data_IF_143034206281
#
_entry.id   IF_143034206281
#
_cell.length_a   1.000
_cell.length_b   1.000
_cell.length_c   1.000
_cell.angle_alpha   90.00
_cell.angle_beta   90.00
_cell.angle_gamma   90.00
#
_symmetry.space_group_name_H-M   'P 1'
#
loop_
_entity.id
_entity.type
_entity.pdbx_description
1 polymer ?
#
# COMPACT_ATOMS: atom_id res chain seq x y z
N UNK A 1 2.96 7.57 -22.77
CA UNK A 1 2.30 8.51 -22.55
C UNK A 1 1.51 8.75 -21.41
N UNK A 2 2.04 9.53 -20.28
CA UNK A 2 1.47 9.41 -18.54
C UNK A 2 0.04 10.46 -18.54
N UNK A 3 -1.37 9.18 -18.68
CA UNK A 3 -2.53 9.74 -18.81
C UNK A 3 -2.99 10.53 -17.49
N UNK A 4 -2.59 10.30 -16.76
CA UNK A 4 -2.89 11.48 -16.00
C UNK A 4 -2.64 13.06 -15.87
N UNK A 5 -1.25 13.30 -16.90
CA UNK A 5 -1.46 14.71 -16.96
C UNK A 5 -2.21 15.06 -17.74
N UNK A 6 -3.56 14.75 -18.82
CA UNK A 6 -4.13 15.56 -19.64
C UNK A 6 -4.87 16.38 -18.92
N UNK A 7 -5.67 17.64 -20.31
CA UNK A 7 -6.86 18.09 -19.48
C UNK A 7 -8.05 17.44 -19.69
N UNK A 8 -8.19 16.48 -20.14
CA UNK A 8 -9.76 15.84 -20.04
C UNK A 8 -9.89 15.09 -18.62
N UNK A 9 -8.97 14.37 -17.90
CA UNK A 9 -8.86 14.49 -16.45
C UNK A 9 -9.77 15.54 -15.30
N UNK A 10 -8.70 16.85 -16.00
CA UNK A 10 -9.75 17.79 -15.16
C UNK A 10 -10.89 18.20 -15.12
N UNK A 11 -11.31 18.24 -16.71
CA UNK A 11 -12.99 17.97 -16.76
C UNK A 11 -13.96 17.05 -16.53
N UNK A 12 -13.41 15.96 -16.53
CA UNK A 12 -14.02 14.30 -15.74
C UNK A 12 -14.35 15.10 -14.48
N UNK A 13 -13.33 15.76 -13.86
CA UNK A 13 -13.16 15.84 -12.29
C UNK A 13 -14.11 17.24 -12.03
N UNK A 14 -14.54 18.13 -12.71
CA UNK A 14 -15.19 19.14 -12.59
C UNK A 14 -16.53 18.29 -12.75
N UNK A 15 -17.15 17.51 -13.67
CA UNK A 15 -18.46 16.97 -14.13
C UNK A 15 -19.39 16.25 -12.40
N UNK A 16 -19.76 16.78 -12.17
CA UNK A 16 -21.15 16.41 -11.19
C UNK A 16 -21.76 15.23 -10.61
N UNK A 17 -20.71 14.00 -11.65
CA UNK A 17 -21.19 12.65 -12.04
C UNK A 17 -20.22 11.66 -11.39
N UNK A 18 -19.17 12.52 -10.91
CA UNK A 18 -18.30 11.39 -10.17
C UNK A 18 -18.87 11.07 -8.73
N UNK A 19 -17.92 9.75 -8.24
CA UNK A 19 -18.34 9.50 -6.80
C UNK A 19 -16.98 10.29 -5.90
N UNK A 20 -17.93 10.35 -5.22
CA UNK A 20 -16.44 11.49 -3.22
C UNK A 20 -15.28 10.37 -3.70
N UNK A 21 -15.86 9.25 -3.71
CA UNK A 21 -14.44 8.79 -3.41
C UNK A 21 -13.68 8.46 -4.47
N UNK A 22 -14.22 8.30 -5.35
CA UNK A 22 -12.92 8.54 -6.73
C UNK A 22 -12.29 10.02 -6.95
N UNK A 23 -12.96 10.66 -6.80
CA UNK A 23 -12.31 12.36 -6.14
C UNK A 23 -11.08 12.18 -5.38
N UNK A 24 -11.35 11.35 -4.15
CA UNK A 24 -10.41 11.60 -2.82
C UNK A 24 -9.59 10.80 -3.63
N UNK A 25 -9.31 9.20 -4.33
CA UNK A 25 -7.78 8.68 -4.94
C UNK A 25 -7.74 9.29 -5.69
N UNK A 26 -8.14 10.20 -6.65
CA UNK A 26 -7.20 11.19 -7.17
C UNK A 26 -6.45 12.26 -6.72
N UNK A 27 -7.36 12.62 -5.75
CA UNK A 27 -6.45 13.64 -5.08
C UNK A 27 -5.40 13.12 -3.88
N UNK A 28 -5.49 12.36 -3.74
CA UNK A 28 -4.14 11.23 -2.79
C UNK A 28 -3.49 11.03 -3.76
N UNK A 29 -3.01 10.46 -5.10
CA UNK A 29 -2.55 10.05 -6.29
C UNK A 29 -1.74 11.44 -6.66
N UNK A 30 -2.19 12.77 -7.06
CA UNK A 30 -1.40 13.55 -6.96
C UNK A 30 -0.60 13.98 -6.03
N UNK A 31 -1.28 13.80 -4.88
CA UNK A 31 -0.47 14.18 -3.55
C UNK A 31 1.27 13.46 -3.62
N UNK A 32 0.78 12.29 -3.55
CA UNK A 32 1.96 10.92 -3.91
C UNK A 32 3.15 11.58 -4.82
N UNK A 33 2.65 12.22 -6.38
CA UNK A 33 3.28 12.53 -7.02
C UNK A 33 3.68 13.79 -7.16
N UNK A 34 3.31 14.49 -6.29
CA UNK A 34 3.93 16.08 -5.33
C UNK A 34 4.77 16.16 -4.98
N UNK A 35 4.66 15.02 -4.12
CA UNK A 35 5.84 14.68 -3.06
C UNK A 35 7.04 14.20 -3.76
N UNK A 36 7.34 13.88 -4.58
CA UNK A 36 8.20 13.06 -5.76
C UNK A 36 8.32 11.73 -6.08
N UNK A 37 6.95 11.15 -5.55
CA UNK A 37 7.11 9.80 -5.74
C UNK A 37 6.49 9.64 -6.86
N UNK A 38 6.28 8.46 -7.27
CA UNK A 38 5.12 7.59 -8.20
C UNK A 38 4.45 7.27 -7.83
N UNK A 39 2.90 7.23 -8.58
CA UNK A 39 1.55 7.04 -7.41
C UNK A 39 1.52 5.47 -8.51
N UNK A 40 2.59 5.13 -9.76
CA UNK A 40 2.04 3.94 -10.44
C UNK A 40 3.47 3.49 -10.76
N UNK A 41 3.70 2.96 -10.07
CA UNK A 41 4.83 2.05 -10.08
C UNK A 41 4.86 0.85 -11.10
N UNK A 42 5.86 0.86 -12.24
CA UNK A 42 5.68 -0.27 -13.36
C UNK A 42 5.86 -1.18 -12.89
N UNK A 43 7.18 -1.64 -12.30
CA UNK A 43 7.65 -2.52 -11.63
C UNK A 43 8.34 -2.53 -10.65
N UNK A 44 8.39 -3.48 -9.44
CA UNK A 44 9.08 -3.50 -8.32
C UNK A 44 9.13 -5.17 -8.05
N UNK A 45 10.90 -5.57 -7.74
CA UNK A 45 10.90 -6.78 -7.50
C UNK A 45 10.82 -7.34 -5.96
N UNK A 46 9.26 -7.68 -5.62
CA UNK A 46 9.31 -8.70 -4.73
C UNK A 46 9.33 -10.23 -4.92
N UNK A 47 10.60 -10.30 -4.02
CA UNK A 47 11.30 -11.74 -3.95
C UNK A 47 10.95 -12.84 -3.10
N UNK A 48 9.55 -12.41 -2.22
CA UNK A 48 8.56 -13.64 -2.20
C UNK A 48 6.86 -13.54 -2.18
N UNK A 49 6.30 -14.34 -2.41
CA UNK A 49 4.80 -14.65 -2.27
C UNK A 49 4.08 -14.35 -0.59
N UNK A 50 2.88 -14.45 -0.75
CA UNK A 50 2.56 -14.27 0.65
C UNK A 50 3.03 -15.92 1.20
N UNK A 51 1.81 -16.52 0.86
CA UNK A 51 2.23 -18.39 0.98
C UNK A 51 3.07 -18.89 0.90
N UNK A 52 4.39 -18.42 0.20
CA UNK A 52 6.16 -18.46 0.71
C UNK A 52 6.40 -18.29 2.20
N UNK A 53 6.10 -17.04 2.24
CA UNK A 53 6.33 -16.67 3.51
C UNK A 53 5.70 -17.06 4.60
N UNK A 54 4.35 -17.92 4.66
CA UNK A 54 3.39 -18.26 5.46
C UNK A 54 3.75 -19.45 6.11
N UNK A 55 4.86 -20.57 4.82
CA UNK A 55 4.80 -21.44 4.75
C UNK A 55 6.24 -21.60 5.76
N UNK A 56 7.12 -21.09 5.06
CA UNK A 56 8.47 -20.38 5.61
C UNK A 56 8.50 -20.33 7.43
N UNK A 57 7.36 -19.68 7.77
CA UNK A 57 7.45 -19.04 9.31
C UNK A 57 6.08 -19.99 9.79
N UNK A 58 5.76 -20.36 8.82
CA UNK A 58 4.81 -21.38 10.17
C UNK A 58 4.72 -22.23 11.49
N UNK A 59 6.53 -22.52 11.77
CA UNK A 59 6.92 -23.21 12.84
C UNK A 59 7.34 -22.23 13.93
N UNK A 60 6.82 -20.62 13.49
CA UNK A 60 7.35 -19.80 14.65
C UNK A 60 5.89 -19.71 15.45
N UNK A 61 6.10 -19.51 17.04
CA UNK A 61 4.86 -19.58 18.05
C UNK A 61 4.74 -18.11 18.45
N UNK A 62 3.50 -18.00 19.07
CA UNK A 62 3.32 -16.74 19.32
C UNK A 62 4.51 -16.07 20.36
N UNK A 63 5.24 -14.93 20.14
CA UNK A 63 6.31 -13.97 20.80
C UNK A 63 7.30 -14.59 19.91
N UNK A 64 7.41 -15.56 18.91
CA UNK A 64 8.76 -15.59 18.40
C UNK A 64 8.95 -15.05 17.47
N UNK A 65 10.20 -14.22 16.92
CA UNK A 65 10.04 -13.59 15.37
C UNK A 65 11.72 -13.79 15.07
N UNK A 66 11.91 -14.00 13.79
CA UNK A 66 13.03 -13.59 13.11
C UNK A 66 13.20 -12.22 12.62
N UNK A 67 14.15 -11.66 12.61
CA UNK A 67 15.15 -10.49 12.09
C UNK A 67 15.45 -10.72 10.42
N UNK A 68 14.43 -10.94 9.53
CA UNK A 68 14.65 -11.23 8.24
C UNK A 68 14.40 -10.58 7.38
N UNK A 69 14.73 -10.07 6.08
CA UNK A 69 14.47 -8.88 5.51
C UNK A 69 13.54 -9.74 4.03
N UNK A 70 12.17 -9.75 4.45
CA UNK A 70 11.40 -10.11 3.19
C UNK A 70 11.04 -9.26 2.58
N UNK A 71 10.67 -9.03 1.31
CA UNK A 71 9.71 -8.67 0.66
C UNK A 71 8.71 -9.17 -0.49
N UNK A 72 7.89 -8.21 -0.37
CA UNK A 72 6.06 -9.12 -0.74
C UNK A 72 5.58 -7.82 -1.67
N UNK A 73 4.38 -8.20 -2.21
CA UNK A 73 3.59 -7.12 -3.36
C UNK A 73 2.38 -7.91 -3.03
N UNK A 74 1.38 -6.82 -2.47
CA UNK A 74 -0.05 -7.32 -2.45
C UNK A 74 -1.00 -6.37 -2.89
N UNK A 75 -2.58 -6.92 -2.83
CA UNK A 75 -3.53 -5.37 -2.84
C UNK A 75 -4.13 -4.94 -1.20
N UNK A 76 -4.52 -3.62 -1.09
CA UNK A 76 -4.63 -3.77 0.53
C UNK A 76 -5.95 -4.01 0.46
N UNK A 77 -6.58 -4.79 1.29
CA UNK A 77 -7.75 -5.77 1.62
C UNK A 77 -8.98 -4.83 2.80
N UNK A 78 -7.41 -4.75 4.00
CA UNK A 78 -8.02 -3.89 4.92
C UNK A 78 -6.92 -3.22 5.78
N UNK A 79 -7.48 -1.97 6.08
CA UNK A 79 -6.73 -0.69 7.38
C UNK A 79 -7.41 -0.32 8.55
N UNK A 80 -6.43 -0.80 9.91
CA UNK A 80 -7.13 -0.60 10.72
C UNK A 80 -6.44 0.15 11.53
N UNK A 81 -6.39 1.81 11.70
CA UNK A 81 -5.66 2.58 12.18
C UNK A 81 -5.59 3.13 14.25
N UNK A 82 -4.88 2.65 14.86
CA UNK A 82 -5.03 2.95 16.19
C UNK A 82 -3.71 3.98 16.72
N UNK A 83 -3.61 5.08 16.42
CA UNK A 83 -2.68 6.63 16.20
C UNK A 83 -1.85 6.29 16.01
N UNK A 84 -0.46 5.92 16.23
CA UNK A 84 0.27 5.92 15.65
C UNK A 84 0.94 4.28 15.08
N UNK A 85 -0.27 3.69 14.98
CA UNK A 85 -0.05 2.17 14.59
C UNK A 85 -1.08 1.76 13.55
N UNK A 86 -0.63 1.25 12.79
CA UNK A 86 -1.97 0.74 11.84
C UNK A 86 -1.62 -0.88 11.50
N UNK A 87 -2.47 -1.42 11.46
CA UNK A 87 -2.18 -2.59 11.15
C UNK A 87 -2.93 -2.58 9.53
N UNK A 88 -2.63 -2.96 8.57
CA UNK A 88 -3.27 -3.78 7.17
C UNK A 88 -2.98 -5.05 6.78
N UNK A 89 -3.94 -5.52 6.14
CA UNK A 89 -4.36 -6.66 5.29
C UNK A 89 -3.64 -6.45 4.09
N UNK A 90 -2.93 -7.52 3.79
CA UNK A 90 -2.82 -7.23 2.14
C UNK A 90 -2.61 -8.91 1.87
N UNK A 91 -3.31 -8.81 0.26
CA UNK A 91 -3.53 -9.87 -0.29
C UNK A 91 -3.01 -10.21 -1.96
N UNK A 92 -2.12 -10.96 -1.94
CA UNK A 92 -1.60 -11.99 -3.41
C UNK A 92 -2.39 -12.84 -4.08
N UNK A 93 -1.59 -13.75 -4.90
CA UNK A 93 -2.35 -14.34 -5.58
C UNK A 93 -1.98 -15.97 -4.84
N UNK A 94 -1.51 -15.89 -3.91
CA UNK A 94 -1.29 -16.93 -3.28
C UNK A 94 -1.64 -17.10 -1.59
N UNK A 95 -2.10 -15.82 -0.78
CA UNK A 95 -3.22 -15.85 0.35
C UNK A 95 -2.83 -14.22 0.68
N UNK A 96 -3.54 -13.68 2.29
CA UNK A 96 -3.66 -12.96 2.77
C UNK A 96 -2.33 -13.15 3.73
N UNK A 97 -1.92 -11.47 4.35
CA UNK A 97 -0.73 -11.80 5.24
C UNK A 97 -0.92 -10.26 5.99
N UNK A 98 -0.95 -10.51 7.14
CA UNK A 98 -1.17 -8.79 8.22
C UNK A 98 0.28 -7.79 8.18
N UNK A 99 0.77 -6.74 7.86
CA UNK A 99 1.31 -5.67 8.40
C UNK A 99 0.74 -5.06 9.42
N UNK A 100 2.17 -4.99 10.13
CA UNK A 100 2.57 -4.26 11.81
C UNK A 100 2.81 -3.16 11.28
N UNK A 101 2.67 -1.89 11.40
CA UNK A 101 3.18 -0.31 11.04
C UNK A 101 3.58 0.29 12.28
N UNK A 102 4.68 0.26 12.37
CA UNK A 102 4.75 1.53 13.47
C UNK A 102 5.60 2.96 13.38
N UNK A 103 4.82 4.08 13.41
CA UNK A 103 5.39 5.02 13.20
C UNK A 103 6.67 5.33 13.74
N UNK A 104 6.85 4.91 14.96
CA UNK A 104 8.41 5.15 15.45
C UNK A 104 9.74 4.35 14.65
N UNK A 105 9.04 3.21 14.26
CA UNK A 105 10.09 2.01 13.69
C UNK A 105 9.86 2.15 12.02
N UNK A 106 9.19 3.17 11.06
CA UNK A 106 9.18 3.32 10.05
C UNK A 106 9.11 4.80 9.61
N UNK A 107 9.25 6.10 10.33
CA UNK A 107 9.34 7.16 10.23
C UNK A 107 8.43 7.38 9.36
N UNK A 108 8.93 8.81 8.95
CA UNK A 108 8.32 9.55 7.25
C UNK A 108 7.20 8.61 6.48
N UNK A 109 7.69 7.50 6.17
CA UNK A 109 7.31 6.68 5.27
C UNK A 109 6.00 6.23 6.02
N UNK A 110 5.79 6.59 7.32
CA UNK A 110 4.07 6.17 8.10
C UNK A 110 3.38 7.03 7.36
N UNK A 111 3.96 8.64 7.24
CA UNK A 111 2.56 9.50 6.63
C UNK A 111 2.58 9.28 5.18
N UNK A 112 3.17 8.79 4.11
CA UNK A 112 3.13 8.23 3.02
C UNK A 112 1.88 7.27 2.98
N UNK A 113 1.62 6.34 3.82
CA UNK A 113 1.15 5.48 4.33
C UNK A 113 -0.95 5.83 4.45
N UNK A 114 -0.39 6.89 5.03
CA UNK A 114 -2.08 7.65 5.81
C UNK A 114 -2.60 8.20 3.43
N UNK A 115 -2.02 8.18 2.52
CA UNK A 115 -2.01 8.42 1.56
C UNK A 115 -2.84 7.89 0.74
N UNK A 116 -2.01 6.24 1.45
CA UNK A 116 -3.09 4.72 0.31
C UNK A 116 -4.61 4.24 0.61
N UNK A 117 -5.14 3.51 0.22
CA UNK A 117 -6.34 3.23 0.03
C UNK A 117 -6.61 1.62 0.08
N UNK A 118 -7.79 0.97 0.37
CA UNK A 118 -8.38 -0.16 -0.09
C UNK A 118 -8.10 -0.53 -1.55
N UNK A 119 -7.74 -1.63 -2.02
CA UNK A 119 -7.80 -1.98 -3.18
C UNK A 119 -6.21 -1.17 -4.02
N UNK A 120 -5.51 -0.20 -3.60
CA UNK A 120 -4.16 -0.59 -3.74
C UNK A 120 -3.51 -1.68 -3.44
N UNK A 121 -2.44 -1.09 -4.76
CA UNK A 121 -1.43 -2.75 -4.69
C UNK A 121 0.21 -1.50 -4.12
N UNK A 122 0.40 -2.47 -3.47
CA UNK A 122 1.88 -1.73 -2.76
C UNK A 122 2.75 -3.06 -2.54
N UNK A 123 3.91 -2.71 -2.61
CA UNK A 123 5.18 -3.48 -2.08
C UNK A 123 5.72 -3.17 -0.62
N UNK A 124 5.92 -4.15 0.06
CA UNK A 124 6.54 -3.63 1.25
C UNK A 124 7.85 -4.61 1.50
N UNK A 125 8.99 -4.14 2.09
CA UNK A 125 10.10 -4.66 2.74
C UNK A 125 10.43 -4.57 4.08
N UNK A 126 10.37 -5.58 4.80
CA UNK A 126 10.04 -5.45 6.26
C UNK A 126 10.92 -6.94 7.34
#
# INVERSE_FOLDING_TARGET
>A
MKLWKSNKLKDLLKNKAMSSDVISRYKKAKQIIESGKDAFVSKYDCKNTVGEVIELYSHLKPGESKQESISICGRIIAIRKHGKLTFADIRDQTGDIQLYLDKKRIGDIYDFFDLLDIGDWISIEG
#
